data_IF_934137291915
#
_entry.id   IF_934137291915
#
_cell.length_a   1.000
_cell.length_b   1.000
_cell.length_c   1.000
_cell.angle_alpha   90.00
_cell.angle_beta   90.00
_cell.angle_gamma   90.00
#
_symmetry.space_group_name_H-M   'P 1'
#
loop_
_entity.id
_entity.type
_entity.pdbx_description
1 polymer ?
#
# COMPACT_ATOMS: atom_id res chain seq x y z
N UNK A 1 -45.37 -32.93 50.69
CA UNK A 1 -44.37 -32.30 50.76
C UNK A 1 -43.40 -32.67 49.28
N UNK A 2 -43.20 -31.94 48.74
CA UNK A 2 -42.39 -31.97 47.17
C UNK A 2 -43.25 -31.40 46.15
N UNK A 3 -43.39 -29.75 45.98
CA UNK A 3 -42.33 -28.54 45.40
C UNK A 3 -42.14 -28.51 44.37
N UNK A 4 -42.74 -28.09 43.43
CA UNK A 4 -42.19 -27.13 42.45
C UNK A 4 -41.34 -27.05 41.89
N UNK A 5 -40.70 -27.13 40.13
CA UNK A 5 -40.66 -25.78 39.45
C UNK A 5 -40.14 -26.17 37.96
N UNK A 6 -41.36 -25.74 37.13
CA UNK A 6 -40.65 -25.57 35.64
C UNK A 6 -40.12 -24.58 35.44
N UNK A 7 -38.80 -24.92 34.53
CA UNK A 7 -37.36 -24.46 34.18
C UNK A 7 -37.69 -24.49 32.91
N UNK A 8 -38.55 -23.46 32.38
CA UNK A 8 -38.40 -22.49 31.12
C UNK A 8 -37.31 -21.66 30.76
N UNK A 9 -36.35 -21.86 29.63
CA UNK A 9 -35.74 -20.54 28.91
C UNK A 9 -34.40 -20.92 29.37
N UNK A 10 -32.95 -21.08 28.46
CA UNK A 10 -32.06 -20.15 27.82
C UNK A 10 -31.70 -20.57 26.55
N UNK A 11 -31.99 -19.93 25.54
CA UNK A 11 -31.30 -20.45 23.39
C UNK A 11 -30.25 -20.24 24.21
N UNK A 12 -29.28 -20.83 24.33
CA UNK A 12 -27.69 -20.22 23.27
C UNK A 12 -27.52 -19.78 22.92
N UNK A 13 -27.70 -18.24 22.58
CA UNK A 13 -27.46 -17.13 21.42
C UNK A 13 -26.09 -17.76 21.09
N UNK A 14 -25.80 -18.29 19.97
CA UNK A 14 -24.60 -18.15 19.27
C UNK A 14 -24.49 -16.55 19.02
N UNK A 15 -23.77 -15.64 19.38
CA UNK A 15 -23.43 -14.56 18.89
C UNK A 15 -22.59 -14.96 18.02
N UNK A 16 -22.58 -15.35 16.41
CA UNK A 16 -21.84 -15.36 15.45
C UNK A 16 -21.37 -14.57 15.10
N UNK A 17 -20.29 -13.48 15.84
CA UNK A 17 -19.50 -12.21 15.55
C UNK A 17 -18.78 -12.23 14.07
N UNK A 18 -19.89 -12.45 13.25
CA UNK A 18 -19.21 -12.03 11.30
C UNK A 18 -18.33 -10.78 11.60
N UNK A 19 -17.22 -11.18 11.47
CA UNK A 19 -16.10 -10.37 11.36
C UNK A 19 -16.31 -10.09 10.02
N UNK A 20 -17.20 -9.26 9.35
CA UNK A 20 -17.33 -9.02 7.89
C UNK A 20 -15.92 -8.01 7.77
N UNK A 21 -14.68 -8.36 7.33
CA UNK A 21 -14.02 -7.51 6.94
C UNK A 21 -14.47 -7.06 5.42
N UNK A 22 -15.02 -5.79 6.00
CA UNK A 22 -14.77 -4.97 4.89
C UNK A 22 -13.94 -4.53 4.22
N UNK A 23 -13.89 -5.10 2.93
CA UNK A 23 -12.47 -4.42 2.26
C UNK A 23 -12.71 -3.03 1.99
N UNK A 24 -12.46 -1.86 2.83
CA UNK A 24 -12.30 -0.65 2.60
C UNK A 24 -11.98 -0.31 1.21
N UNK A 25 -12.76 0.25 0.78
CA UNK A 25 -11.55 0.85 -0.77
C UNK A 25 -10.48 1.20 -0.46
N UNK A 26 -9.48 0.52 -0.91
CA UNK A 26 -7.92 1.06 -0.45
C UNK A 26 -8.02 2.17 -1.23
N UNK A 27 -7.69 3.77 -0.71
CA UNK A 27 -6.71 4.71 -1.20
C UNK A 27 -5.82 5.21 -0.74
N UNK A 28 -4.67 6.16 -1.09
CA UNK A 28 -3.68 6.71 -1.24
C UNK A 28 -4.47 8.30 0.01
N UNK A 29 -3.99 8.29 1.22
CA UNK A 29 -4.27 9.22 2.15
C UNK A 29 -3.57 10.30 1.53
N UNK A 30 -2.30 10.08 1.32
CA UNK A 30 -0.87 11.26 1.27
C UNK A 30 -0.04 10.23 -0.25
N UNK A 31 -0.12 11.38 -0.96
CA UNK A 31 0.23 10.85 -2.36
C UNK A 31 2.14 10.75 -1.90
N UNK A 32 2.51 9.92 -2.72
CA UNK A 32 4.15 9.17 -3.01
C UNK A 32 4.90 10.73 -3.22
N UNK A 33 5.99 10.62 -2.23
CA UNK A 33 6.70 11.60 -2.24
C UNK A 33 8.72 10.69 -2.34
N UNK A 34 9.15 11.44 -3.44
CA UNK A 34 10.08 10.69 -3.51
C UNK A 34 11.30 11.89 -3.54
N UNK A 35 12.42 11.01 -2.87
CA UNK A 35 14.04 11.50 -2.93
C UNK A 35 14.95 10.36 -3.71
N UNK A 36 16.41 11.39 -4.03
CA UNK A 36 16.94 10.37 -4.24
C UNK A 36 18.79 10.53 -3.65
N UNK A 37 19.15 9.47 -3.67
CA UNK A 37 20.66 9.93 -3.48
C UNK A 37 21.85 10.07 -4.40
N UNK A 38 20.78 10.39 -5.95
CA UNK A 38 21.46 10.80 -7.35
C UNK A 38 22.09 9.80 -7.59
N UNK A 39 22.69 8.86 -7.22
CA UNK A 39 23.40 7.41 -7.30
C UNK A 39 23.18 6.19 -7.78
N UNK A 40 21.98 5.56 -7.09
CA UNK A 40 21.49 3.95 -7.20
C UNK A 40 20.16 4.24 -6.57
N UNK A 41 19.92 4.90 -5.75
CA UNK A 41 18.86 4.52 -4.80
C UNK A 41 17.90 5.85 -4.80
N UNK A 42 16.57 5.59 -5.10
CA UNK A 42 15.40 6.41 -4.71
C UNK A 42 14.69 6.41 -3.69
N UNK A 43 14.30 6.95 -2.42
CA UNK A 43 13.00 6.61 -1.90
C UNK A 43 11.94 6.79 -1.71
N UNK A 44 11.07 6.20 -1.48
CA UNK A 44 9.48 7.04 -2.17
C UNK A 44 8.54 6.34 -0.87
N UNK A 45 7.91 7.29 0.22
CA UNK A 45 6.88 7.26 1.07
C UNK A 45 5.58 7.74 0.87
N UNK A 46 4.91 6.96 1.21
CA UNK A 46 3.25 7.25 1.37
C UNK A 46 2.18 6.63 2.65
N UNK A 47 1.22 7.22 2.82
CA UNK A 47 0.03 6.83 3.68
C UNK A 47 -0.84 6.23 2.62
N UNK A 48 -1.61 5.23 3.44
CA UNK A 48 -2.91 4.32 3.27
C UNK A 48 -4.17 5.21 4.13
N UNK A 49 -5.10 5.13 3.49
CA UNK A 49 -6.28 5.62 4.45
C UNK A 49 -6.49 4.34 5.32
N UNK A 50 -6.01 3.56 5.76
CA UNK A 50 -6.31 2.72 6.76
C UNK A 50 -4.87 1.62 7.15
N UNK A 51 -5.03 1.10 8.06
CA UNK A 51 -4.28 -0.49 8.14
C UNK A 51 -3.71 -1.17 6.67
N UNK A 52 -2.55 -1.35 6.37
CA UNK A 52 -2.47 -1.86 5.17
C UNK A 52 -0.92 -2.71 4.91
N UNK A 53 -1.15 -4.02 5.12
CA UNK A 53 0.45 -4.69 4.80
C UNK A 53 1.11 -4.26 2.91
N UNK A 54 1.65 -3.42 3.32
CA UNK A 54 2.25 -2.26 1.98
C UNK A 54 2.90 -3.68 0.89
N UNK A 55 3.76 -5.18 1.61
CA UNK A 55 4.50 -5.82 0.58
C UNK A 55 3.44 -6.71 0.50
N UNK A 56 2.63 -7.15 0.93
CA UNK A 56 1.68 -8.00 -0.19
C UNK A 56 0.67 -7.46 -0.55
N UNK A 57 -0.01 -6.31 -0.46
CA UNK A 57 -1.00 -5.79 -0.98
C UNK A 57 -0.53 -5.07 -2.08
N UNK A 58 0.52 -4.17 -1.88
CA UNK A 58 0.76 -3.24 -3.11
C UNK A 58 2.08 -3.30 -4.14
N UNK A 59 2.29 -2.68 -5.40
CA UNK A 59 2.93 -2.62 -5.89
C UNK A 59 3.04 -1.27 -6.25
N UNK A 60 4.49 -1.17 -6.63
CA UNK A 60 4.73 0.49 -6.98
C UNK A 60 5.92 0.31 -8.50
N UNK A 61 5.29 0.81 -9.45
CA UNK A 61 5.67 0.43 -11.01
C UNK A 61 6.26 1.58 -11.09
N UNK A 62 7.82 1.39 -11.57
CA UNK A 62 8.64 3.08 -11.71
C UNK A 62 9.27 3.07 -13.32
N UNK A 63 8.99 3.64 -14.15
CA UNK A 63 10.05 3.47 -15.51
C UNK A 63 10.71 4.67 -15.88
N UNK A 64 11.67 4.76 -16.44
CA UNK A 64 12.17 5.63 -16.69
C UNK A 64 11.15 6.30 -18.32
N UNK A 65 11.02 7.10 -18.41
CA UNK A 65 10.31 8.31 -19.91
C UNK A 65 11.83 8.27 -20.14
N UNK A 66 11.87 6.93 -21.36
CA UNK A 66 12.63 6.88 -22.36
C UNK A 66 12.26 5.94 -23.11
N UNK A 67 13.21 6.29 -25.25
CA UNK A 67 12.24 5.38 -26.10
C UNK A 67 12.23 3.91 -25.50
N UNK A 68 13.63 3.11 -24.72
CA UNK A 68 13.95 1.88 -24.89
C UNK A 68 14.25 1.66 -23.51
N UNK A 69 13.13 2.13 -22.52
CA UNK A 69 13.31 1.54 -20.71
C UNK A 69 12.52 0.58 -20.62
N UNK A 70 12.81 -0.52 -19.72
CA UNK A 70 12.33 -1.27 -18.82
C UNK A 70 11.37 -0.56 -17.30
N UNK A 71 10.11 -1.18 -17.23
CA UNK A 71 9.58 -1.15 -16.22
C UNK A 71 9.61 -1.58 -15.27
N UNK A 72 10.79 -1.69 -14.26
CA UNK A 72 10.99 -2.35 -12.75
C UNK A 72 9.28 -2.13 -12.18
N UNK A 73 9.72 -2.76 -11.16
CA UNK A 73 8.50 -3.26 -9.94
C UNK A 73 9.30 -2.69 -7.70
N UNK A 74 9.02 -2.06 -7.58
CA UNK A 74 9.06 -2.57 -6.21
C UNK A 74 8.12 -2.91 -5.36
N UNK A 75 8.93 -3.87 -4.35
CA UNK A 75 7.53 -4.37 -3.26
C UNK A 75 7.77 -3.15 -2.54
N UNK A 76 7.03 -2.36 -1.65
CA UNK A 76 6.68 -1.93 -0.33
C UNK A 76 7.44 -2.42 1.25
N UNK A 77 7.57 -1.77 1.55
CA UNK A 77 8.02 -2.11 3.20
C UNK A 77 6.67 -1.34 4.27
N UNK A 78 6.48 -2.05 5.39
CA UNK A 78 5.78 -1.22 6.16
C UNK A 78 6.40 0.00 7.00
N UNK A 79 6.22 0.99 6.78
CA UNK A 79 6.72 2.11 7.73
C UNK A 79 5.57 2.76 8.72
N UNK A 80 5.25 2.30 9.72
CA UNK A 80 4.03 2.47 10.74
C UNK A 80 2.79 2.61 10.50
N UNK A 81 2.13 2.47 10.94
CA UNK A 81 0.50 2.58 10.98
C UNK A 81 0.18 1.93 9.60
N UNK A 82 -0.23 3.37 8.62
CA UNK A 82 -0.86 2.86 7.31
C UNK A 82 0.58 3.75 6.18
N UNK A 83 1.62 3.65 6.74
CA UNK A 83 2.88 4.14 5.80
C UNK A 83 3.44 3.05 5.24
N UNK A 84 3.64 3.13 4.21
CA UNK A 84 4.07 2.25 3.27
C UNK A 84 5.76 3.27 2.53
N UNK A 85 6.66 2.63 2.76
CA UNK A 85 7.81 3.08 1.75
C UNK A 85 8.97 2.19 0.94
N UNK A 86 9.33 2.81 -0.44
CA UNK A 86 9.99 1.76 -1.37
C UNK A 86 11.02 2.34 -1.27
N UNK A 87 11.95 1.17 -1.92
CA UNK A 87 13.98 1.75 -2.74
C UNK A 87 13.16 1.53 -4.01
N UNK A 88 13.67 2.21 -4.45
CA UNK A 88 13.36 2.23 -6.40
C UNK A 88 14.89 1.73 -6.27
N UNK A 89 15.49 0.80 -7.39
CA UNK A 89 16.71 0.47 -7.98
C UNK A 89 17.08 1.92 -9.19
N UNK A 90 18.06 2.50 -9.56
CA UNK A 90 17.91 3.47 -10.55
C UNK A 90 19.76 2.97 -11.29
N UNK A 91 19.83 3.29 -12.73
CA UNK A 91 21.09 3.05 -12.93
C UNK A 91 21.45 4.09 -13.70
N UNK A 92 22.95 4.45 -13.30
CA UNK A 92 23.14 5.60 -13.83
C UNK A 92 22.55 7.19 -14.04
N UNK A 93 22.00 7.45 -13.15
CA UNK A 93 20.97 8.84 -13.19
C UNK A 93 21.65 10.12 -13.71
N UNK A 94 21.02 10.76 -14.43
CA UNK A 94 21.34 11.92 -14.56
C UNK A 94 20.00 12.94 -14.92
N UNK A 95 20.30 14.67 -15.38
CA UNK A 95 19.70 15.56 -14.94
C UNK A 95 18.51 15.29 -15.83
N UNK A 96 18.32 14.39 -17.03
CA UNK A 96 17.17 14.82 -17.64
C UNK A 96 16.18 13.57 -17.40
N UNK A 97 16.76 13.00 -16.16
CA UNK A 97 15.67 11.86 -16.35
C UNK A 97 14.40 11.90 -15.58
N UNK A 98 13.08 11.24 -15.74
CA UNK A 98 11.82 11.31 -15.26
C UNK A 98 11.52 9.84 -15.31
N UNK A 99 11.13 9.72 -14.29
CA UNK A 99 10.54 8.58 -14.25
C UNK A 99 8.78 8.34 -13.91
N UNK A 100 8.08 7.72 -14.44
CA UNK A 100 7.23 7.24 -14.85
C UNK A 100 6.38 6.93 -13.33
N UNK A 101 5.46 6.60 -12.41
CA UNK A 101 5.45 6.10 -10.91
C UNK A 101 3.67 5.60 -11.01
N UNK A 102 3.30 4.70 -10.73
CA UNK A 102 2.26 3.98 -11.14
C UNK A 102 2.28 3.06 -9.62
N UNK A 103 1.25 3.46 -8.62
CA UNK A 103 0.82 2.62 -7.51
C UNK A 103 -0.40 1.76 -7.76
N UNK A 104 0.19 0.49 -7.51
CA UNK A 104 -1.10 -0.15 -7.46
C UNK A 104 -1.71 -1.41 -5.86
N UNK A 105 -2.59 -1.24 -6.41
CA UNK A 105 -3.14 -2.49 -5.29
C UNK A 105 -4.18 -3.79 -6.17
N UNK A 106 -2.97 -4.79 -5.85
CA UNK A 106 -3.55 -6.09 -7.29
C UNK A 106 -3.84 -5.32 -8.44
N UNK A 107 -4.85 -5.41 -9.24
CA UNK A 107 -5.07 -4.88 -10.54
C UNK A 107 -6.02 -3.78 -10.43
N UNK A 108 -6.47 -2.83 -9.30
CA UNK A 108 -6.70 -1.53 -9.08
C UNK A 108 -5.31 -0.72 -9.13
N UNK A 109 -5.58 0.62 -10.27
CA UNK A 109 -4.17 1.60 -9.90
C UNK A 109 -4.66 2.88 -8.74
N UNK A 110 -4.17 2.95 -8.05
CA UNK A 110 -4.61 3.43 -6.62
C UNK A 110 -3.88 5.16 -6.98
N UNK A 111 -2.98 5.09 -7.50
CA UNK A 111 -2.14 6.82 -8.12
C UNK A 111 -1.25 6.00 -9.37
N UNK A 112 -0.92 7.56 -9.72
CA UNK A 112 0.13 7.49 -11.20
C UNK A 112 0.48 8.65 -11.17
N UNK A 113 1.50 9.62 -11.33
CA UNK A 113 2.55 10.18 -11.06
C UNK A 113 4.12 9.98 -12.08
N UNK A 114 4.84 11.37 -11.76
CA UNK A 114 6.00 11.39 -12.24
C UNK A 114 6.97 11.59 -11.46
N UNK A 115 8.16 11.44 -10.93
CA UNK A 115 9.58 11.63 -10.27
C UNK A 115 10.67 12.20 -11.16
N UNK A 116 10.99 13.19 -10.76
CA UNK A 116 12.79 13.59 -11.49
C UNK A 116 13.63 13.91 -10.45
N UNK A 117 14.36 12.60 -10.85
CA UNK A 117 15.59 12.43 -9.30
C UNK A 117 16.51 13.96 -9.61
N UNK A 118 16.53 15.22 -10.04
CA UNK A 118 17.53 15.96 -9.98
C UNK A 118 16.79 17.06 -8.99
N UNK A 119 15.21 16.97 -9.12
CA UNK A 119 14.51 18.09 -8.16
C UNK A 119 14.06 17.61 -6.93
N UNK A 120 14.85 16.80 -6.18
CA UNK A 120 14.61 16.34 -4.93
C UNK A 120 15.69 15.74 -3.97
#
# INVERSE_FOLDING_TARGET
MGWLCSGLLFPVSCLVLLQVASSGNMKVLQEPTCVSDYMSISTCEWKMNGPTNCSTELRLLYQLVFLLSEAHTCIPENNGGAGCVCHLLMDDVVSADNYTLDLWAGQQLLWKGSFKPSEH
#
